data_IF_100104329830
#
_entry.id   IF_100104329830
#
_cell.length_a   1.000
_cell.length_b   1.000
_cell.length_c   1.000
_cell.angle_alpha   90.00
_cell.angle_beta   90.00
_cell.angle_gamma   90.00
#
_symmetry.space_group_name_H-M   'P 1'
#
loop_
_entity.id
_entity.type
_entity.pdbx_description
1 polymer ?
#
# COMPACT_ATOMS: atom_id res chain seq x y z
N UNK A 1 -12.50 21.77 35.85
CA UNK A 1 -11.26 22.21 35.68
C UNK A 1 -10.49 21.50 35.29
N UNK A 2 -10.07 20.14 34.77
CA UNK A 2 -8.66 19.88 34.11
C UNK A 2 -8.73 18.85 32.51
N UNK A 3 -9.45 19.44 31.66
CA UNK A 3 -9.91 18.19 30.72
C UNK A 3 -8.49 18.80 29.64
N UNK A 4 -7.88 19.86 30.09
CA UNK A 4 -7.01 20.18 28.83
C UNK A 4 -5.62 19.27 28.93
N UNK A 5 -4.76 19.28 30.17
CA UNK A 5 -3.95 18.14 30.65
C UNK A 5 -3.70 16.69 30.00
N UNK A 6 -4.92 15.76 30.64
CA UNK A 6 -4.69 14.52 30.21
C UNK A 6 -4.64 14.58 28.86
N UNK A 7 -5.33 15.27 28.31
CA UNK A 7 -5.27 15.22 26.30
C UNK A 7 -3.87 15.24 26.01
N UNK A 8 -3.11 16.16 26.37
CA UNK A 8 -1.55 15.80 26.19
C UNK A 8 -0.72 15.23 26.15
N UNK A 9 -0.84 14.54 27.49
CA UNK A 9 -0.27 13.29 27.96
C UNK A 9 -0.68 12.16 27.34
N UNK A 10 -1.60 11.66 27.45
CA UNK A 10 -2.22 10.82 26.55
C UNK A 10 -1.89 10.85 24.81
N UNK A 11 -1.56 11.78 24.06
CA UNK A 11 -1.25 11.85 23.38
C UNK A 11 -0.16 11.95 22.99
N UNK A 12 0.90 12.37 23.76
CA UNK A 12 2.35 12.13 23.72
C UNK A 12 2.58 10.59 24.43
N UNK A 13 1.95 9.53 24.74
CA UNK A 13 2.12 8.36 25.14
C UNK A 13 1.28 7.73 24.00
N UNK A 14 0.79 8.01 23.03
CA UNK A 14 0.25 7.48 21.76
C UNK A 14 1.15 7.70 20.78
N UNK A 15 2.08 8.39 20.25
CA UNK A 15 3.32 8.35 19.73
C UNK A 15 4.40 7.61 19.83
N UNK A 16 5.12 6.39 19.28
CA UNK A 16 5.93 6.02 19.64
C UNK A 16 7.00 6.60 19.09
N UNK A 17 7.72 7.57 19.60
CA UNK A 17 8.63 8.43 19.11
C UNK A 17 10.17 7.58 18.66
N UNK A 18 10.29 6.70 19.02
CA UNK A 18 11.33 5.66 18.58
C UNK A 18 11.30 4.90 17.37
N UNK A 19 9.88 4.93 17.00
CA UNK A 19 9.77 4.55 15.45
C UNK A 19 9.58 5.68 14.91
N UNK A 20 8.70 7.08 14.81
CA UNK A 20 8.08 8.01 14.66
C UNK A 20 9.54 8.72 13.98
N UNK A 21 10.49 9.13 14.72
CA UNK A 21 11.51 10.11 14.32
C UNK A 21 12.72 9.38 13.54
N UNK A 22 12.95 8.12 13.61
CA UNK A 22 14.03 7.67 12.45
C UNK A 22 13.45 7.36 11.08
N UNK A 23 12.17 6.65 10.86
CA UNK A 23 11.17 6.66 9.97
C UNK A 23 11.52 8.77 9.24
N UNK A 24 11.13 9.21 9.99
CA UNK A 24 10.74 10.89 9.63
C UNK A 24 12.20 11.55 8.88
N UNK A 25 13.58 10.98 10.00
CA UNK A 25 14.41 11.82 9.95
C UNK A 25 14.91 10.96 8.14
N UNK A 26 15.06 9.76 7.73
CA UNK A 26 15.42 9.15 6.60
C UNK A 26 14.30 9.59 5.53
N UNK A 27 13.21 9.97 5.85
CA UNK A 27 12.01 10.75 4.51
C UNK A 27 12.34 11.89 3.96
N UNK A 28 12.63 12.78 5.39
CA UNK A 28 13.11 14.24 5.42
C UNK A 28 14.80 14.02 4.63
N UNK A 29 15.62 13.51 4.64
CA UNK A 29 17.13 13.67 4.47
C UNK A 29 16.66 13.12 2.66
N UNK A 30 15.84 11.99 2.34
CA UNK A 30 15.50 11.71 0.87
C UNK A 30 14.56 12.59 0.32
N UNK A 31 13.83 13.27 1.10
CA UNK A 31 13.24 14.27 0.13
C UNK A 31 14.35 15.92 -0.09
N UNK A 32 14.90 16.02 1.00
CA UNK A 32 15.93 17.47 0.97
C UNK A 32 17.20 16.78 -0.15
N UNK A 33 17.45 15.72 -0.35
CA UNK A 33 18.28 15.01 -1.69
C UNK A 33 17.95 15.12 -2.33
N UNK A 34 16.71 15.12 -3.08
CA UNK A 34 16.18 14.79 -4.19
C UNK A 34 15.44 16.41 -4.38
N UNK A 35 15.52 16.93 -3.82
CA UNK A 35 15.63 18.70 -4.06
C UNK A 35 16.74 18.89 -4.14
N UNK A 36 17.91 18.87 -3.68
CA UNK A 36 19.31 19.30 -3.89
C UNK A 36 19.79 18.73 -5.16
N UNK A 37 19.42 17.45 -5.24
CA UNK A 37 20.37 16.78 -6.55
C UNK A 37 19.51 15.73 -6.72
N UNK A 38 18.56 15.47 -7.53
CA UNK A 38 17.79 14.88 -8.37
C UNK A 38 18.61 13.15 -8.80
N UNK A 39 19.88 13.58 -9.66
CA UNK A 39 20.52 12.52 -10.20
C UNK A 39 20.67 11.69 -9.26
N UNK A 40 21.96 12.37 -7.98
CA UNK A 40 21.98 11.09 -6.92
C UNK A 40 21.23 10.66 -6.29
N UNK A 41 19.77 11.12 -5.93
CA UNK A 41 19.00 10.23 -5.23
C UNK A 41 18.32 9.25 -6.60
N UNK A 42 17.96 9.73 -7.48
CA UNK A 42 17.72 8.66 -9.05
C UNK A 42 18.96 7.49 -8.54
N UNK A 43 19.96 7.82 -8.91
CA UNK A 43 21.17 6.65 -8.97
C UNK A 43 21.19 6.12 -7.52
N UNK A 44 21.24 6.69 -6.54
CA UNK A 44 21.18 5.84 -5.28
C UNK A 44 19.92 4.50 -5.21
N UNK A 45 18.97 5.18 -5.52
CA UNK A 45 17.54 4.81 -5.69
C UNK A 45 17.71 3.51 -6.53
N UNK A 46 18.01 3.66 -7.83
CA UNK A 46 18.19 2.49 -8.87
C UNK A 46 19.16 1.53 -8.35
N UNK A 47 20.48 2.14 -7.85
CA UNK A 47 21.44 0.90 -7.32
C UNK A 47 20.98 -0.31 -6.13
N UNK A 48 20.04 0.65 -5.15
CA UNK A 48 19.71 -0.26 -4.00
C UNK A 48 18.13 -0.68 -4.73
N UNK A 49 17.05 -0.46 -5.99
CA UNK A 49 16.16 -1.15 -6.39
C UNK A 49 16.92 -2.62 -7.15
N UNK A 50 18.01 -2.31 -8.37
CA UNK A 50 18.52 -3.56 -9.30
C UNK A 50 19.07 -4.42 -7.46
N UNK A 51 19.88 -4.09 -6.50
CA UNK A 51 20.76 -4.77 -6.13
C UNK A 51 19.59 -5.71 -5.34
N UNK A 52 18.68 -5.17 -4.74
CA UNK A 52 17.63 -5.82 -3.92
C UNK A 52 16.98 -6.74 -5.10
N UNK A 53 16.69 -6.70 -6.10
CA UNK A 53 16.24 -7.62 -7.31
C UNK A 53 16.67 -9.11 -7.21
N UNK A 54 18.18 -8.10 -8.05
CA UNK A 54 19.03 -9.43 -7.43
C UNK A 54 19.23 -10.28 -6.57
N UNK A 55 19.68 -9.71 -5.18
CA UNK A 55 19.65 -10.62 -3.81
C UNK A 55 18.35 -11.21 -3.49
N UNK A 56 17.51 -10.78 -4.21
CA UNK A 56 16.01 -10.94 -2.95
C UNK A 56 14.96 -11.21 -3.59
N UNK A 57 14.82 -10.90 -5.18
CA UNK A 57 13.63 -11.43 -6.15
C UNK A 57 13.15 -12.66 -6.10
N UNK A 58 14.04 -13.93 -5.71
CA UNK A 58 13.70 -14.97 -5.49
C UNK A 58 12.69 -14.91 -4.35
N UNK A 59 13.29 -14.27 -3.47
CA UNK A 59 12.40 -14.15 -2.03
C UNK A 59 11.12 -13.95 -2.04
N UNK A 60 10.86 -12.79 -2.93
CA UNK A 60 9.65 -11.90 -3.07
C UNK A 60 8.72 -12.96 -3.69
N UNK A 61 9.28 -13.29 -5.00
CA UNK A 61 8.30 -14.13 -5.62
C UNK A 61 8.24 -15.45 -4.75
N UNK A 62 8.62 -16.01 -3.84
CA UNK A 62 8.32 -17.55 -2.93
C UNK A 62 7.05 -16.59 -2.10
N UNK A 63 7.17 -15.79 -1.39
CA UNK A 63 6.96 -14.97 -0.37
C UNK A 63 4.99 -14.45 -0.86
N UNK A 64 4.67 -13.65 -1.64
CA UNK A 64 3.99 -13.48 -2.72
C UNK A 64 2.95 -14.85 -3.04
N UNK A 65 3.79 -15.86 -3.66
CA UNK A 65 2.91 -16.84 -3.88
C UNK A 65 2.75 -17.63 -3.07
N UNK A 66 3.34 -17.70 -1.30
CA UNK A 66 3.34 -18.52 -0.02
C UNK A 66 2.00 -18.05 0.11
N UNK A 67 1.77 -16.47 0.28
CA UNK A 67 0.76 -15.82 0.43
C UNK A 67 -0.26 -16.24 0.30
N UNK A 68 -0.54 -16.29 -1.04
CA UNK A 68 -1.70 -16.28 -2.13
C UNK A 68 -1.88 -17.84 -1.81
N UNK A 69 -1.16 -18.84 -1.40
CA UNK A 69 -1.79 -20.49 -1.61
C UNK A 69 -2.28 -20.24 -0.12
N UNK A 70 -1.14 -19.99 0.67
CA UNK A 70 -1.74 -19.84 2.56
C UNK A 70 -3.35 -19.07 2.49
N UNK A 71 -3.43 -17.92 2.13
CA UNK A 71 -4.80 -17.46 1.94
C UNK A 71 -5.52 -17.92 1.45
N UNK A 72 -5.79 -19.00 0.55
CA UNK A 72 -6.17 -19.63 -0.35
C UNK A 72 -6.55 -20.91 0.67
N UNK A 73 -6.07 -21.49 1.17
CA UNK A 73 -6.22 -23.14 1.95
C UNK A 73 -6.99 -22.45 3.23
N UNK A 74 -6.51 -21.23 3.57
CA UNK A 74 -7.32 -21.03 4.80
C UNK A 74 -8.84 -20.89 4.86
N UNK A 75 -8.56 -19.46 3.80
CA UNK A 75 -10.71 -19.68 3.31
C UNK A 75 -11.08 -20.37 2.88
N UNK A 76 -10.52 -21.80 1.90
CA UNK A 76 -11.35 -22.32 1.07
C UNK A 76 -11.76 -23.59 1.71
N UNK A 77 -10.35 -24.30 2.75
CA UNK A 77 -10.27 -25.19 2.87
C UNK A 77 -9.71 -25.46 4.41
N UNK A 78 -10.19 -24.66 5.02
CA UNK A 78 -9.41 -24.73 6.54
C UNK A 78 -10.69 -24.27 7.46
N UNK A 79 -11.34 -24.55 8.27
CA UNK A 79 -11.86 -23.99 9.73
C UNK A 79 -11.66 -23.00 9.98
N UNK A 80 -11.09 -22.28 9.59
CA UNK A 80 -10.17 -21.32 10.42
C UNK A 80 -11.10 -19.70 9.52
N UNK A 81 -11.41 -20.23 8.48
CA UNK A 81 -12.64 -19.27 7.28
C UNK A 81 -13.33 -18.92 7.47
N UNK A 82 -14.24 -20.11 8.16
CA UNK A 82 -15.59 -19.33 8.84
C UNK A 82 -15.09 -19.01 10.37
N UNK A 83 -14.24 -18.36 10.99
CA UNK A 83 -13.56 -18.10 12.40
C UNK A 83 -14.05 -16.50 12.44
N UNK A 84 -15.59 -16.00 13.28
CA UNK A 84 -15.44 -14.50 13.50
C UNK A 84 -14.25 -13.69 14.42
N UNK A 85 -13.84 -12.85 13.65
CA UNK A 85 -12.36 -11.65 14.28
C UNK A 85 -13.40 -10.84 15.14
N UNK A 86 -12.85 -11.24 16.54
CA UNK A 86 -13.84 -10.21 17.80
C UNK A 86 -14.32 -11.14 18.25
N UNK A 87 -14.93 -12.71 18.21
CA UNK A 87 -15.71 -13.63 18.87
C UNK A 87 -17.21 -14.02 18.34
N UNK A 88 -17.04 -15.14 18.61
CA UNK A 88 -18.49 -15.85 18.50
C UNK A 88 -19.48 -14.76 18.09
N UNK A 89 -19.70 -13.73 19.02
CA UNK A 89 -20.79 -12.80 18.75
C UNK A 89 -20.57 -11.60 18.46
N UNK A 90 -19.17 -11.71 17.54
CA UNK A 90 -19.03 -10.02 17.23
C UNK A 90 -19.83 -10.08 15.73
N UNK A 91 -19.75 -8.84 15.28
CA UNK A 91 -21.32 -8.08 14.44
C UNK A 91 -20.06 -7.23 13.19
N UNK A 92 -20.62 -7.25 12.00
CA UNK A 92 -19.72 -6.31 11.30
C UNK A 92 -20.25 -4.98 12.04
N UNK A 93 -18.75 -4.35 11.76
CA UNK A 93 -19.18 -2.69 12.04
C UNK A 93 -19.64 -1.81 10.92
N UNK A 94 -19.66 -2.13 10.09
CA UNK A 94 -20.29 -1.17 8.93
C UNK A 94 -21.48 -2.49 7.84
N UNK A 95 -22.48 -1.50 7.61
CA UNK A 95 -23.44 -2.19 6.72
C UNK A 95 -22.30 -2.73 5.22
N UNK A 96 -22.99 -3.79 4.30
CA UNK A 96 -22.03 -3.94 3.15
C UNK A 96 -21.94 -3.07 2.23
N UNK A 97 -22.70 -2.33 1.77
CA UNK A 97 -22.50 -1.27 0.97
C UNK A 97 -21.44 0.19 1.34
N UNK A 98 -21.43 0.07 2.89
CA UNK A 98 -20.26 0.87 3.34
C UNK A 98 -19.00 0.71 2.90
N UNK A 99 -19.20 -0.68 3.73
CA UNK A 99 -17.92 -1.48 3.86
C UNK A 99 -17.27 -1.76 2.31
N UNK A 100 -18.21 -2.19 1.59
CA UNK A 100 -17.73 -2.28 -0.41
C UNK A 100 -17.34 -1.33 -0.38
N UNK A 101 -17.81 0.33 -0.36
CA UNK A 101 -16.88 1.12 -0.69
C UNK A 101 -15.75 1.17 -0.01
N UNK A 102 -15.81 1.05 0.86
CA UNK A 102 -14.34 1.34 1.53
C UNK A 102 -13.34 0.31 1.27
N UNK A 103 -13.87 -0.75 0.89
CA UNK A 103 -12.69 -1.87 0.54
C UNK A 103 -12.44 -1.41 -1.47
N UNK A 104 -13.47 -0.87 -2.15
CA UNK A 104 -13.29 -0.67 -2.83
C UNK A 104 -12.49 0.58 -3.66
N UNK A 105 -12.34 1.23 -2.14
CA UNK A 105 -11.43 2.56 -2.30
C UNK A 105 -10.11 2.39 -1.98
N UNK A 106 -9.63 1.64 -1.01
CA UNK A 106 -8.40 0.72 -0.68
C UNK A 106 -7.83 -0.20 -1.33
N UNK A 107 -8.93 -0.30 -2.43
CA UNK A 107 -8.14 -1.87 -3.48
C UNK A 107 -8.00 -1.22 -4.49
N UNK A 108 -8.84 -0.09 -5.01
CA UNK A 108 -8.54 0.47 -6.47
C UNK A 108 -7.86 2.02 -6.07
N UNK A 109 -6.83 1.75 -6.46
CA UNK A 109 -5.61 2.85 -5.93
C UNK A 109 -5.52 3.00 -7.86
N UNK A 110 -5.36 4.00 -7.48
CA UNK A 110 -4.08 4.94 -8.84
C UNK A 110 -3.24 3.50 -9.87
N UNK A 111 -2.60 2.82 -8.82
CA UNK A 111 -1.92 2.27 -9.46
C UNK A 111 -2.55 1.03 -10.42
N UNK A 112 -3.69 0.12 -9.91
CA UNK A 112 -4.59 -0.58 -11.04
C UNK A 112 -5.42 0.30 -12.32
N UNK A 113 -5.75 1.80 -12.50
CA UNK A 113 -5.86 2.31 -12.98
C UNK A 113 -4.87 2.77 -14.41
N UNK A 114 -3.65 3.02 -13.90
CA UNK A 114 -2.68 3.50 -14.57
C UNK A 114 -1.89 2.64 -15.34
N UNK A 115 -2.00 1.29 -14.45
CA UNK A 115 -0.90 -0.28 -14.85
C UNK A 115 -2.07 -0.94 -15.47
N UNK A 116 -3.51 -0.96 -15.04
CA UNK A 116 -4.00 -2.08 -16.10
C UNK A 116 -4.51 -1.56 -17.61
N UNK A 117 -4.59 -0.23 -18.00
CA UNK A 117 -3.94 -0.11 -19.06
C UNK A 117 -2.67 0.10 -19.82
N UNK A 118 -1.38 0.49 -19.07
CA UNK A 118 -0.25 0.38 -19.85
C UNK A 118 0.35 -0.78 -19.54
N UNK A 119 0.27 -1.96 -18.90
CA UNK A 119 1.01 -3.45 -18.70
C UNK A 119 0.28 -3.99 -20.19
N UNK A 120 -0.64 -4.15 -20.44
CA UNK A 120 -0.93 -5.12 -21.21
C UNK A 120 -0.13 -4.69 -22.43
N UNK A 121 -0.26 -3.29 -23.04
CA UNK A 121 0.63 -2.39 -24.01
C UNK A 121 1.76 -2.34 -24.39
N UNK A 122 2.63 -2.48 -22.66
CA UNK A 122 4.31 -2.84 -22.21
C UNK A 122 4.48 -4.54 -22.76
N UNK A 123 3.72 -5.40 -22.15
CA UNK A 123 3.89 -6.82 -22.51
C UNK A 123 3.59 -7.07 -23.93
N UNK A 124 2.33 -6.62 -24.39
CA UNK A 124 2.24 -6.88 -26.03
C UNK A 124 3.76 -6.20 -27.06
N UNK A 125 4.16 -5.14 -26.88
CA UNK A 125 5.35 -4.73 -27.52
C UNK A 125 6.45 -5.04 -26.95
N UNK A 126 6.61 -6.12 -25.69
CA UNK A 126 7.65 -6.64 -25.15
C UNK A 126 8.58 -5.67 -24.63
N UNK A 127 8.48 -4.32 -23.95
CA UNK A 127 8.83 -3.01 -23.55
C UNK A 127 9.78 -3.42 -22.77
N UNK A 128 10.11 -4.82 -21.78
CA UNK A 128 10.76 -5.15 -21.18
C UNK A 128 11.22 -6.63 -21.33
N UNK A 129 10.96 -7.01 -22.16
CA UNK A 129 11.41 -8.65 -23.20
C UNK A 129 11.25 -9.52 -22.74
N UNK A 130 10.22 -9.79 -21.83
CA UNK A 130 9.89 -10.82 -21.09
C UNK A 130 8.88 -12.06 -22.28
N UNK A 131 9.06 -11.29 -23.40
CA UNK A 131 8.38 -12.32 -24.61
C UNK A 131 9.89 -13.41 -25.06
N UNK A 132 10.87 -12.25 -25.19
CA UNK A 132 12.34 -13.07 -25.78
C UNK A 132 12.65 -14.19 -24.81
N UNK A 133 12.08 -14.22 -23.63
CA UNK A 133 12.29 -15.65 -22.76
C UNK A 133 11.54 -17.00 -23.07
N UNK A 134 10.12 -16.68 -23.66
CA UNK A 134 9.31 -17.15 -24.22
C UNK A 134 9.11 -17.70 -25.72
N UNK A 135 10.22 -17.07 -26.53
CA UNK A 135 10.01 -16.75 -28.03
C UNK A 135 8.91 -16.72 -28.53
N UNK A 136 8.41 -15.81 -28.05
CA UNK A 136 6.97 -14.95 -28.17
C UNK A 136 7.23 -13.74 -29.29
N UNK A 137 6.57 -13.82 -30.47
CA UNK A 137 6.43 -12.53 -31.31
C UNK A 137 6.11 -11.62 -30.56
N UNK A 138 6.64 -10.42 -30.46
CA UNK A 138 5.75 -9.07 -30.27
C UNK A 138 4.46 -8.55 -31.18
N UNK A 139 3.40 -8.54 -30.82
CA UNK A 139 2.34 -7.97 -31.46
C UNK A 139 1.79 -8.95 -32.38
N UNK A 140 1.57 -10.14 -31.79
CA UNK A 140 0.96 -11.45 -32.16
C UNK A 140 -0.14 -11.81 -31.07
N UNK A 141 -0.71 -12.27 -31.83
CA UNK A 141 -2.12 -12.81 -30.90
C UNK A 141 -1.37 -13.51 -29.52
N UNK A 142 -0.45 -14.70 -29.63
CA UNK A 142 0.22 -15.01 -28.76
C UNK A 142 0.87 -14.13 -27.40
N UNK A 143 1.58 -12.88 -28.27
CA UNK A 143 1.90 -11.92 -27.41
C UNK A 143 0.77 -11.12 -26.59
N UNK A 144 -0.73 -11.08 -27.38
CA UNK A 144 -1.62 -10.30 -26.73
C UNK A 144 -2.10 -11.28 -25.28
N UNK A 145 -2.64 -12.95 -25.20
CA UNK A 145 -2.90 -13.52 -24.65
C UNK A 145 -2.03 -13.97 -23.86
N UNK A 146 -0.66 -13.40 -23.75
CA UNK A 146 0.38 -13.53 -23.05
C UNK A 146 0.32 -11.74 -21.77
N UNK A 147 0.13 -10.82 -22.87
CA UNK A 147 -0.12 -9.86 -21.80
C UNK A 147 -1.11 -9.79 -20.87
N UNK A 148 -2.51 -10.28 -21.46
CA UNK A 148 -3.87 -10.20 -20.79
C UNK A 148 -3.41 -10.72 -19.22
N UNK A 149 -3.39 -12.23 -19.78
CA UNK A 149 -2.93 -13.36 -18.83
C UNK A 149 -1.75 -12.73 -17.69
N UNK A 150 -0.75 -11.94 -17.95
CA UNK A 150 0.38 -11.68 -17.04
C UNK A 150 -0.37 -10.31 -16.90
N UNK A 151 -0.80 -9.41 -16.85
CA UNK A 151 -1.81 -8.04 -16.06
C UNK A 151 -2.81 -8.60 -15.61
N UNK A 152 -3.68 -9.39 -15.64
CA UNK A 152 -4.97 -10.39 -14.66
C UNK A 152 -4.07 -11.03 -13.75
N UNK A 153 -2.84 -11.89 -13.49
CA UNK A 153 -1.63 -12.53 -12.42
C UNK A 153 -1.43 -11.79 -11.82
N UNK A 154 -0.82 -10.33 -12.56
CA UNK A 154 -0.36 -9.25 -11.36
C UNK A 154 -1.87 -8.20 -10.54
N UNK A 155 -2.86 -8.25 -11.30
CA UNK A 155 -3.46 -7.11 -10.64
C UNK A 155 -5.33 -8.42 -10.12
N UNK A 156 -5.04 -9.12 -9.64
CA UNK A 156 -6.48 -10.34 -9.47
C UNK A 156 -5.85 -10.59 -7.98
N UNK A 157 -6.02 -12.00 -8.01
CA UNK A 157 -5.72 -12.32 -6.36
C UNK A 157 -4.31 -12.49 -5.83
N UNK A 158 -3.57 -12.33 -6.62
CA UNK A 158 -1.97 -12.10 -5.79
C UNK A 158 -1.43 -10.87 -5.24
N UNK A 159 -1.71 -9.94 -5.80
CA UNK A 159 -1.65 -8.66 -4.74
C UNK A 159 -2.36 -8.93 -3.49
N UNK A 160 -3.73 -9.36 -3.62
CA UNK A 160 -4.94 -9.33 -2.77
C UNK A 160 -4.82 -10.08 -1.51
N UNK A 161 -4.06 -11.15 -2.63
CA UNK A 161 -3.65 -12.30 -1.22
C UNK A 161 -2.46 -11.61 -0.07
N UNK A 162 -1.43 -10.92 -0.49
CA UNK A 162 -0.63 -10.45 0.60
C UNK A 162 -1.80 -9.18 1.45
N UNK A 163 -2.53 -8.37 1.21
CA UNK A 163 -2.76 -7.36 1.53
C UNK A 163 -4.13 -8.50 2.69
N UNK A 164 -4.67 -9.18 2.25
CA UNK A 164 -5.60 -10.23 2.82
C UNK A 164 -4.74 -10.91 3.79
N UNK A 165 -3.44 -11.26 3.76
CA UNK A 165 -2.69 -12.19 4.84
C UNK A 165 -2.08 -11.40 5.79
N UNK A 166 -1.84 -9.95 5.62
CA UNK A 166 -1.12 -9.05 6.55
C UNK A 166 -2.40 -8.22 7.14
N UNK A 167 -3.29 -8.32 7.11
CA UNK A 167 -4.94 -7.26 7.08
C UNK A 167 -5.42 -8.83 8.39
N UNK A 168 -5.37 -10.04 7.78
CA UNK A 168 -6.04 -10.95 8.93
C UNK A 168 -5.26 -11.21 9.99
N UNK A 169 -4.05 -11.41 9.73
CA UNK A 169 -2.76 -11.63 10.71
C UNK A 169 -2.99 -10.68 11.55
N UNK A 170 -2.79 -9.12 11.72
CA UNK A 170 -2.88 -7.99 12.21
C UNK A 170 -5.06 -7.75 13.19
N UNK A 171 -5.75 -7.98 12.46
CA UNK A 171 -6.74 -8.27 13.05
C UNK A 171 -6.81 -9.32 13.78
N UNK A 172 -6.28 -10.76 13.34
CA UNK A 172 -6.09 -11.99 14.59
C UNK A 172 -5.79 -11.38 16.11
N UNK A 173 -4.12 -10.47 15.58
CA UNK A 173 -3.79 -10.65 17.23
C UNK A 173 -4.15 -8.92 18.22
N UNK A 174 -4.74 -8.29 17.38
CA UNK A 174 -5.54 -7.21 17.97
C UNK A 174 -7.00 -8.12 18.85
N UNK A 175 -7.62 -8.53 18.17
CA UNK A 175 -8.86 -8.84 18.31
C UNK A 175 -8.79 -10.30 19.44
N UNK A 176 -7.91 -10.98 18.79
CA UNK A 176 -8.37 -12.27 19.72
C UNK A 176 -7.36 -12.21 20.58
N UNK A 177 -5.90 -11.98 20.45
CA UNK A 177 -4.61 -12.07 21.72
C UNK A 177 -4.43 -10.70 22.11
N UNK A 178 -5.16 -9.64 22.10
CA UNK A 178 -5.67 -8.40 22.46
C UNK A 178 -3.96 -7.94 22.76
N UNK A 179 -3.53 -7.82 21.31
CA UNK A 179 -1.85 -7.14 20.95
C UNK A 179 -1.86 -5.66 20.16
N UNK A 180 -0.85 -5.38 20.36
CA UNK A 180 -1.15 -3.89 19.85
C UNK A 180 -1.47 -4.26 18.06
N UNK A 181 -1.30 -3.06 17.55
CA UNK A 181 -1.59 -2.83 16.06
C UNK A 181 -0.45 -2.80 15.44
N UNK A 182 0.41 -3.35 15.59
CA UNK A 182 2.45 -3.36 14.71
C UNK A 182 2.33 -4.57 14.22
N UNK A 183 3.43 -4.70 13.22
CA UNK A 183 4.08 -5.46 12.29
C UNK A 183 4.59 -6.71 13.45
N UNK A 184 4.87 -5.80 14.77
CA UNK A 184 6.28 -6.73 15.70
C UNK A 184 5.19 -7.63 16.24
N UNK A 185 4.17 -7.19 16.61
CA UNK A 185 3.06 -7.68 17.20
C UNK A 185 2.81 -9.04 16.34
N UNK A 186 2.38 -9.03 15.31
CA UNK A 186 2.11 -10.28 14.15
C UNK A 186 3.49 -11.57 13.99
N UNK A 187 4.51 -11.09 14.65
CA UNK A 187 5.43 -11.85 14.66
C UNK A 187 6.03 -12.90 15.96
N UNK A 188 5.23 -12.06 16.97
CA UNK A 188 5.38 -12.26 18.51
C UNK A 188 5.32 -14.21 18.56
N UNK A 189 4.19 -14.29 18.22
CA UNK A 189 3.82 -15.89 17.63
C UNK A 189 4.51 -17.29 17.81
N UNK A 190 5.70 -16.34 16.70
CA UNK A 190 6.65 -17.01 15.83
C UNK A 190 8.19 -17.16 16.45
N UNK A 191 8.44 -16.04 17.50
CA UNK A 191 9.78 -15.93 17.55
C UNK A 191 9.89 -15.33 19.13
N UNK A 192 8.93 -15.40 19.73
CA UNK A 192 8.73 -15.37 21.12
C UNK A 192 8.94 -13.68 21.61
N UNK A 193 8.84 -13.68 22.48
CA UNK A 193 9.11 -12.20 23.45
C UNK A 193 10.71 -11.51 23.53
N UNK A 194 11.50 -12.04 22.77
CA UNK A 194 12.70 -11.64 22.04
C UNK A 194 12.64 -10.52 21.19
N UNK A 195 11.49 -10.59 20.27
CA UNK A 195 11.15 -9.89 18.52
C UNK A 195 10.55 -8.41 19.39
N UNK A 196 10.01 -8.56 20.77
CA UNK A 196 9.33 -7.50 21.31
C UNK A 196 10.24 -6.82 22.20
N UNK A 197 11.36 -7.34 22.21
CA UNK A 197 11.89 -6.11 22.96
C UNK A 197 12.39 -4.50 22.78
N UNK A 198 12.06 -3.44 22.98
CA UNK A 198 12.28 -2.12 22.64
C UNK A 198 13.06 -1.80 21.52
N UNK A 199 14.29 -2.62 21.65
CA UNK A 199 14.99 -1.96 20.38
C UNK A 199 14.61 -2.96 18.87
N UNK A 200 14.48 -4.25 19.07
CA UNK A 200 13.56 -4.93 18.14
C UNK A 200 12.39 -4.61 17.68
N UNK A 201 11.56 -4.13 18.42
CA UNK A 201 10.26 -3.67 18.28
C UNK A 201 10.13 -2.15 17.52
N UNK A 202 11.34 -1.70 17.70
CA UNK A 202 11.77 -0.34 17.05
C UNK A 202 12.09 -0.12 15.63
N UNK A 203 13.18 -1.16 15.41
CA UNK A 203 13.81 -1.74 14.18
C UNK A 203 12.74 -1.89 13.20
N UNK A 204 11.93 -3.10 13.69
CA UNK A 204 10.80 -3.73 12.80
C UNK A 204 9.71 -2.54 11.93
N UNK A 205 9.03 -1.87 13.73
CA UNK A 205 7.86 -1.05 13.58
C UNK A 205 8.83 0.18 12.55
N UNK A 206 9.84 0.60 12.43
CA UNK A 206 10.42 2.03 11.70
C UNK A 206 10.53 1.18 10.41
N UNK A 207 11.31 -0.43 9.85
CA UNK A 207 10.80 -0.41 8.46
C UNK A 207 9.51 -0.42 7.90
N UNK A 208 9.05 -0.91 8.95
CA UNK A 208 7.58 -1.22 8.47
C UNK A 208 6.91 0.16 7.63
N UNK A 209 7.36 1.10 8.67
CA UNK A 209 6.54 2.71 8.55
C UNK A 209 6.96 2.98 7.30
N UNK A 210 8.55 2.75 7.49
CA UNK A 210 9.57 3.27 5.83
C UNK A 210 8.98 2.67 4.91
N UNK A 211 8.64 1.53 4.71
CA UNK A 211 8.02 0.40 3.53
C UNK A 211 6.82 1.49 3.28
N UNK A 212 5.96 1.35 3.67
CA UNK A 212 4.36 2.14 3.72
C UNK A 212 4.45 3.68 3.39
N UNK A 213 5.06 4.09 4.32
CA UNK A 213 5.80 5.85 3.67
C UNK A 213 5.75 6.16 2.22
N UNK A 214 7.28 5.24 1.73
CA UNK A 214 7.14 5.32 1.02
C UNK A 214 6.71 4.69 -0.28
N UNK A 215 5.58 3.53 -0.25
CA UNK A 215 4.56 3.61 -1.27
C UNK A 215 3.61 3.96 -1.28
N UNK A 216 3.14 5.17 -0.16
CA UNK A 216 1.79 5.75 0.02
C UNK A 216 2.52 6.99 -1.15
N UNK A 217 3.89 7.35 -1.03
CA UNK A 217 4.30 8.45 -1.59
C UNK A 217 4.20 8.52 -3.06
N UNK A 218 4.89 7.04 -3.66
CA UNK A 218 4.73 6.51 -5.24
C UNK A 218 3.56 6.59 -5.32
N UNK A 219 2.03 6.31 -4.63
CA UNK A 219 1.27 6.38 -5.17
C UNK A 219 0.55 7.79 -4.92
N UNK A 220 0.48 8.63 -4.72
CA UNK A 220 0.59 9.74 -4.58
C UNK A 220 1.37 10.94 -5.90
N UNK A 221 2.38 10.40 -5.78
CA UNK A 221 3.07 11.38 -7.30
C UNK A 221 2.74 10.18 -8.89
N UNK A 222 1.91 9.18 -8.57
CA UNK A 222 1.32 8.79 -9.68
C UNK A 222 0.05 9.04 -10.28
N UNK A 223 -0.60 9.56 -8.64
CA UNK A 223 -2.04 10.26 -8.75
C UNK A 223 -1.59 11.78 -8.78
N UNK A 224 -1.21 12.53 -8.70
CA UNK A 224 -0.54 13.76 -9.40
C UNK A 224 -0.50 13.97 -10.80
N UNK A 225 0.52 12.94 -11.35
CA UNK A 225 1.34 13.06 -12.48
C UNK A 225 0.02 12.23 -13.30
N UNK A 226 -1.28 11.86 -13.06
CA UNK A 226 -2.16 11.02 -13.89
C UNK A 226 -3.37 12.26 -14.33
N UNK A 227 -3.66 12.62 -13.20
CA UNK A 227 -4.38 14.10 -12.52
C UNK A 227 -4.19 15.40 -13.82
N UNK A 228 -2.66 15.62 -13.21
CA UNK A 228 -2.14 16.74 -14.61
C UNK A 228 -2.17 15.97 -16.18
N UNK A 229 -1.46 14.78 -16.01
CA UNK A 229 -1.40 14.75 -18.14
C UNK A 229 -3.28 14.67 -18.49
N UNK A 230 -4.23 14.43 -17.40
CA UNK A 230 -5.15 14.17 -17.73
C UNK A 230 -5.95 15.24 -17.98
N UNK A 231 -5.89 16.30 -16.94
CA UNK A 231 -6.20 17.78 -17.43
C UNK A 231 -5.75 18.65 -18.68
N UNK A 232 -4.39 18.29 -19.44
CA UNK A 232 -3.64 18.46 -20.53
C UNK A 232 -4.58 17.60 -21.73
N UNK A 233 -5.01 16.20 -21.53
CA UNK A 233 -5.48 15.45 -22.60
C UNK A 233 -6.92 15.98 -22.91
N UNK A 234 -7.77 16.52 -21.96
CA UNK A 234 -8.91 17.12 -21.52
C UNK A 234 -9.16 18.60 -21.99
N UNK A 235 -9.02 18.99 -21.46
CA UNK A 235 -9.05 20.59 -21.44
C UNK A 235 -7.69 21.45 -22.17
N UNK A 236 -6.31 20.87 -22.49
CA UNK A 236 -5.62 21.39 -23.12
C UNK A 236 -4.65 22.00 -22.41
N UNK A 237 -4.69 22.06 -20.98
CA UNK A 237 -4.12 22.50 -20.01
C UNK A 237 -2.61 22.17 -19.98
N UNK A 238 -1.70 23.04 -20.23
CA UNK A 238 0.15 23.19 -19.92
C UNK A 238 0.62 22.46 -18.72
N UNK A 239 0.50 21.50 -18.83
CA UNK A 239 1.83 20.95 -17.90
C UNK A 239 2.98 21.99 -17.21
N UNK A 240 2.76 22.35 -16.02
CA UNK A 240 3.71 23.08 -15.19
C UNK A 240 4.02 22.87 -13.78
N UNK A 241 5.02 23.30 -12.98
CA UNK A 241 5.00 23.47 -11.52
C UNK A 241 4.38 23.65 -10.56
N UNK A 242 3.42 25.35 -11.28
CA UNK A 242 2.77 25.11 -10.17
C UNK A 242 1.30 24.47 -10.12
N UNK A 243 0.99 23.86 -11.64
CA UNK A 243 -0.12 22.97 -11.64
C UNK A 243 0.39 21.53 -10.76
N UNK A 244 1.30 20.92 -10.94
CA UNK A 244 1.85 19.90 -10.13
C UNK A 244 1.84 20.18 -8.63
N UNK A 245 2.15 21.09 -8.48
CA UNK A 245 2.54 21.92 -6.61
C UNK A 245 0.76 22.05 -5.91
N UNK A 246 -0.04 22.33 -7.03
CA UNK A 246 -1.25 22.87 -6.50
C UNK A 246 -2.40 22.11 -6.47
N UNK A 247 -1.83 20.93 -7.54
CA UNK A 247 -2.95 19.61 -7.37
C UNK A 247 -2.47 18.59 -6.33
N UNK A 248 -0.93 18.93 -5.97
CA UNK A 248 -0.19 17.77 -4.96
C UNK A 248 -0.51 18.16 -3.56
N UNK A 249 -0.78 19.98 -3.17
CA UNK A 249 -0.92 20.20 -1.98
C UNK A 249 -2.95 20.03 -2.34
N UNK A 250 -3.67 20.33 -2.77
CA UNK A 250 -4.98 19.86 -2.91
C UNK A 250 -5.46 18.43 -2.22
N UNK A 251 -4.36 17.33 -3.16
CA UNK A 251 -4.44 15.77 -2.81
C UNK A 251 -3.96 15.89 -1.24
N UNK A 252 -2.68 16.05 -0.79
CA UNK A 252 -2.58 16.31 0.59
C UNK A 252 -2.92 16.95 1.97
N UNK A 253 -3.93 18.22 1.11
CA UNK A 253 -5.06 18.78 1.85
C UNK A 253 -6.18 18.02 2.28
N UNK A 254 -6.78 17.66 1.47
CA UNK A 254 -8.26 16.43 1.36
C UNK A 254 -7.60 15.41 2.22
N UNK A 255 -6.33 14.79 2.10
CA UNK A 255 -6.27 13.54 2.70
C UNK A 255 -5.52 13.72 4.36
N UNK A 256 -5.22 14.50 4.31
CA UNK A 256 -5.06 15.37 6.02
C UNK A 256 -6.03 15.66 7.09
N UNK A 257 -7.24 16.46 6.35
CA UNK A 257 -8.44 16.64 6.33
C UNK A 257 -9.20 15.24 6.86
N UNK A 258 -9.41 14.51 5.84
CA UNK A 258 -9.47 12.87 6.15
C UNK A 258 -9.39 12.07 7.37
N UNK A 259 -8.02 12.49 7.20
CA UNK A 259 -7.09 11.70 9.01
C UNK A 259 -7.49 12.36 9.79
N UNK A 260 -7.61 13.74 10.14
CA UNK A 260 -7.47 14.74 11.18
C UNK A 260 -9.23 14.13 11.38
N UNK A 261 -10.18 14.21 10.81
CA UNK A 261 -11.92 14.18 10.99
C UNK A 261 -12.54 12.40 11.34
N UNK A 262 -11.09 11.67 11.14
CA UNK A 262 -10.68 10.18 12.05
C UNK A 262 -11.37 9.10 10.65
N UNK A 263 -11.14 8.13 10.68
CA UNK A 263 -11.15 7.04 10.09
C UNK A 263 -12.74 6.70 9.64
N UNK A 264 -13.40 6.57 11.18
CA UNK A 264 -15.04 6.04 10.76
C UNK A 264 -15.51 7.40 9.81
N UNK A 265 -15.51 8.59 10.23
CA UNK A 265 -16.19 9.61 9.14
C UNK A 265 -15.50 9.66 7.98
N UNK A 266 -13.81 10.19 7.96
CA UNK A 266 -13.33 10.43 6.96
C UNK A 266 -13.02 9.56 5.95
N UNK A 267 -13.11 8.30 6.04
CA UNK A 267 -13.10 7.60 5.08
C UNK A 267 -13.87 6.86 4.64
N UNK A 268 -15.51 6.76 5.01
CA UNK A 268 -16.76 6.44 4.91
C UNK A 268 -17.39 7.31 4.10
N UNK A 269 -17.08 8.84 3.82
CA UNK A 269 -17.22 9.74 3.42
C UNK A 269 -16.62 9.55 2.06
N UNK A 270 -15.49 9.92 1.99
CA UNK A 270 -14.57 9.48 0.43
C UNK A 270 -14.98 8.52 -0.01
N UNK A 271 -14.64 7.30 0.91
CA UNK A 271 -15.29 5.82 0.50
C UNK A 271 -16.90 5.98 -0.45
N UNK A 272 -17.73 6.16 0.10
CA UNK A 272 -19.14 6.40 -0.49
C UNK A 272 -19.21 7.57 -1.99
N UNK A 273 -18.06 8.88 -1.03
CA UNK A 273 -18.14 9.40 -2.53
C UNK A 273 -17.79 8.83 -4.18
N UNK A 274 -16.56 8.35 -3.85
CA UNK A 274 -15.22 7.52 -4.63
C UNK A 274 -16.34 6.12 -5.39
N UNK A 275 -17.22 5.71 -4.68
CA UNK A 275 -17.69 4.62 -5.35
C UNK A 275 -18.90 5.22 -6.04
N UNK A 276 -19.94 6.05 -5.55
CA UNK A 276 -20.92 7.22 -6.41
C UNK A 276 -19.89 7.86 -7.44
N UNK A 277 -18.86 7.59 -7.89
CA UNK A 277 -18.17 8.27 -8.91
C UNK A 277 -17.75 7.02 -9.77
N UNK A 278 -17.55 5.85 -9.36
CA UNK A 278 -17.20 4.66 -9.89
C UNK A 278 -18.55 4.29 -10.81
N UNK A 279 -19.66 4.37 -10.50
CA UNK A 279 -21.16 3.84 -10.54
C UNK A 279 -22.05 4.97 -11.58
#
# INVERSE_FOLDING_TARGET
MDSGKSSNEDMKRAIRWEVFIPAYLVVAVAAIVGIVNKDMLTKASNMFFFWSLDSFGWLYQISIMASFVLVAFVTCFSKIGSMRIGGKDAKPKYGFWTWFAMALTGGIATGIVTWGVNEPVIYFGNVWGELNTLGIEPGTTNAAIFAMARTYYNWTFIPYAIYAMCGLLVAYIYYHKRGSLTVTATLKPLFGDKITTPVASAVIDTLSMLALTIGLATGLTMCITLTVTGLKSAYGIAESLPLFIGIGVAIIFAFTFSTYVGLDKGLKIIGSLNAWFYY
#
